data_IF_854013020043
#
_entry.id   IF_854013020043
#
_cell.length_a   1.000
_cell.length_b   1.000
_cell.length_c   1.000
_cell.angle_alpha   90.00
_cell.angle_beta   90.00
_cell.angle_gamma   90.00
#
_symmetry.space_group_name_H-M   'P 1'
#
loop_
_entity.id
_entity.type
_entity.pdbx_description
1 polymer ?
#
# COMPACT_ATOMS: atom_id res chain seq x y z
N UNK A 1 -10.46 -26.53 20.71
CA UNK A 1 -9.51 -27.04 19.87
C UNK A 1 -8.33 -26.95 20.73
N UNK A 2 -7.32 -27.73 21.46
CA UNK A 2 -6.31 -27.68 22.10
C UNK A 2 -5.14 -26.68 21.77
N UNK A 3 -5.24 -26.07 22.73
CA UNK A 3 -3.81 -24.50 21.95
C UNK A 3 -2.74 -25.86 21.83
N UNK A 4 -1.84 -25.47 20.54
CA UNK A 4 -0.61 -26.24 20.81
C UNK A 4 0.35 -24.61 21.05
N UNK A 5 1.30 -25.48 21.68
CA UNK A 5 2.26 -24.63 22.90
C UNK A 5 3.43 -24.41 21.74
N UNK A 6 3.71 -25.12 21.02
CA UNK A 6 4.78 -25.48 20.05
C UNK A 6 4.67 -24.97 18.76
N UNK A 7 3.59 -24.08 18.44
CA UNK A 7 3.71 -23.15 17.29
C UNK A 7 4.85 -22.17 17.67
N UNK A 8 6.04 -21.76 17.37
CA UNK A 8 7.09 -21.20 17.32
C UNK A 8 6.00 -19.94 16.43
N UNK A 9 6.51 -18.75 16.58
CA UNK A 9 5.58 -17.67 16.21
C UNK A 9 6.39 -17.31 14.85
N UNK A 10 5.70 -17.78 13.90
CA UNK A 10 6.55 -18.10 12.27
C UNK A 10 7.14 -16.67 12.06
N UNK A 11 8.36 -16.81 11.60
CA UNK A 11 9.35 -15.62 11.83
C UNK A 11 8.20 -14.31 10.24
N UNK A 12 7.99 -12.91 10.41
CA UNK A 12 7.71 -12.70 9.60
C UNK A 12 8.36 -12.85 8.25
N UNK A 13 8.03 -13.41 7.18
CA UNK A 13 8.24 -13.61 5.65
C UNK A 13 9.11 -12.30 5.19
N UNK A 14 10.21 -12.42 4.97
CA UNK A 14 11.24 -11.38 4.43
C UNK A 14 10.21 -11.15 3.12
N UNK A 15 9.31 -10.47 2.36
CA UNK A 15 8.91 -10.02 1.60
C UNK A 15 9.28 -9.12 0.71
N UNK A 16 9.49 -9.34 -0.87
CA UNK A 16 10.27 -7.98 -1.32
C UNK A 16 9.24 -7.30 -2.62
N UNK A 17 9.40 -6.46 -3.09
CA UNK A 17 8.60 -5.94 -4.02
C UNK A 17 9.08 -6.61 -5.27
N UNK A 18 9.75 -7.58 -5.43
CA UNK A 18 9.58 -8.31 -6.60
C UNK A 18 9.70 -9.57 -6.58
N UNK A 19 9.07 -10.47 -5.10
CA UNK A 19 8.53 -11.51 -5.58
C UNK A 19 7.18 -11.69 -5.60
N UNK A 20 7.32 -12.88 -6.09
CA UNK A 20 6.20 -14.03 -6.88
C UNK A 20 5.65 -15.46 -6.65
N UNK A 21 4.63 -15.26 -6.77
CA UNK A 21 4.05 -16.56 -6.56
C UNK A 21 2.70 -17.12 -6.99
N UNK A 22 3.33 -17.45 -8.73
CA UNK A 22 2.63 -17.13 -9.44
C UNK A 22 1.59 -18.39 -9.78
N UNK A 23 2.07 -19.37 -9.29
CA UNK A 23 0.96 -21.00 -8.45
C UNK A 23 -0.40 -20.55 -8.04
N UNK A 24 0.07 -19.45 -7.40
CA UNK A 24 -1.18 -19.02 -6.29
C UNK A 24 -1.86 -17.77 -6.47
N UNK A 25 -1.91 -17.60 -7.87
CA UNK A 25 -2.49 -16.07 -8.77
C UNK A 25 -1.76 -14.68 -7.86
N UNK A 26 -0.36 -14.86 -7.60
CA UNK A 26 0.13 -13.75 -7.08
C UNK A 26 1.64 -13.46 -7.82
N UNK A 27 1.53 -12.25 -8.55
CA UNK A 27 2.56 -11.79 -9.23
C UNK A 27 2.91 -10.92 -9.14
N UNK A 28 4.10 -10.23 -10.11
CA UNK A 28 4.62 -8.84 -10.11
C UNK A 28 4.83 -8.54 -11.28
N UNK A 29 3.86 -6.65 -11.05
CA UNK A 29 3.87 -6.08 -12.85
C UNK A 29 5.00 -5.05 -12.61
N UNK A 30 6.16 -5.24 -11.94
CA UNK A 30 7.34 -4.61 -11.86
C UNK A 30 8.46 -5.02 -12.96
N UNK A 31 8.53 -4.23 -14.14
CA UNK A 31 8.95 -4.53 -15.55
C UNK A 31 10.45 -4.56 -15.63
N UNK A 32 10.95 -5.85 -15.73
CA UNK A 32 12.33 -5.88 -16.03
C UNK A 32 13.09 -4.65 -17.31
N UNK A 33 14.26 -4.83 -17.89
CA UNK A 33 14.60 -4.21 -18.44
C UNK A 33 14.26 -4.92 -19.89
N UNK A 34 14.33 -6.38 -19.76
CA UNK A 34 13.90 -7.20 -21.25
C UNK A 34 12.44 -6.93 -21.56
N UNK A 35 11.34 -6.59 -20.43
CA UNK A 35 9.85 -6.51 -20.74
C UNK A 35 9.87 -5.48 -21.06
N UNK A 36 10.58 -4.09 -20.89
CA UNK A 36 10.30 -2.94 -21.66
C UNK A 36 10.82 -2.79 -23.08
N UNK A 37 12.32 -3.29 -22.92
CA UNK A 37 12.75 -3.65 -24.71
C UNK A 37 11.39 -4.38 -25.82
N UNK A 38 10.76 -5.13 -25.03
CA UNK A 38 9.68 -5.62 -25.98
C UNK A 38 8.71 -5.41 -25.84
N UNK A 39 8.56 -3.93 -25.12
CA UNK A 39 6.95 -3.38 -24.79
C UNK A 39 5.93 -4.33 -24.36
N UNK A 40 6.29 -4.94 -23.26
CA UNK A 40 5.74 -5.81 -22.41
C UNK A 40 5.42 -5.00 -21.16
N UNK A 41 5.20 -4.28 -20.54
CA UNK A 41 5.13 -3.46 -19.59
C UNK A 41 3.71 -3.88 -19.25
N UNK A 42 3.44 -3.92 -17.75
CA UNK A 42 2.50 -4.63 -16.96
C UNK A 42 1.92 -5.67 -16.96
N UNK A 43 3.01 -6.80 -17.97
CA UNK A 43 3.00 -8.12 -17.62
C UNK A 43 3.64 -8.67 -16.20
N UNK A 44 3.31 -9.68 -15.98
CA UNK A 44 3.86 -10.44 -14.87
C UNK A 44 5.50 -10.43 -15.21
N UNK A 45 6.42 -10.48 -14.12
CA UNK A 45 7.77 -10.83 -14.35
C UNK A 45 8.60 -11.86 -14.79
N UNK A 46 7.63 -12.75 -13.74
CA UNK A 46 8.39 -14.18 -14.32
C UNK A 46 7.37 -15.28 -14.71
N UNK A 47 6.16 -15.15 -14.66
CA UNK A 47 4.80 -15.60 -16.00
C UNK A 47 4.42 -15.15 -17.09
N UNK A 48 4.75 -13.54 -17.24
CA UNK A 48 4.09 -13.31 -18.48
C UNK A 48 2.07 -12.80 -18.49
N UNK A 49 1.80 -13.40 -17.45
CA UNK A 49 0.23 -12.90 -17.00
C UNK A 49 0.35 -11.54 -17.47
N UNK A 50 -1.30 -11.10 -17.77
CA UNK A 50 -1.81 -9.96 -18.35
C UNK A 50 -2.83 -9.61 -17.42
N UNK A 51 -3.13 -9.42 -16.18
CA UNK A 51 -4.57 -9.31 -15.59
C UNK A 51 -5.11 -7.92 -15.00
N UNK A 52 -3.74 -6.78 -15.35
CA UNK A 52 -4.55 -5.64 -15.09
C UNK A 52 -4.85 -4.42 -16.03
N UNK A 53 -6.05 -4.18 -16.19
CA UNK A 53 -6.64 -3.19 -17.10
C UNK A 53 -5.74 -1.62 -16.46
N UNK A 54 -4.43 -1.54 -17.27
CA UNK A 54 -3.86 -0.30 -16.81
C UNK A 54 -4.47 0.96 -17.11
N UNK A 55 -5.02 0.80 -18.19
CA UNK A 55 -5.98 2.34 -18.89
C UNK A 55 -7.28 2.19 -17.58
N UNK A 56 -7.87 1.82 -17.01
CA UNK A 56 -8.35 1.81 -15.85
C UNK A 56 -7.42 2.30 -14.74
N UNK A 57 -6.67 2.10 -14.56
CA UNK A 57 -6.00 1.97 -13.32
C UNK A 57 -5.18 3.56 -13.10
N UNK A 58 -4.78 4.11 -14.41
CA UNK A 58 -4.68 5.50 -14.47
C UNK A 58 -5.18 6.70 -14.88
N UNK A 59 -6.74 6.16 -15.00
CA UNK A 59 -7.81 6.81 -15.03
C UNK A 59 -7.88 7.36 -13.60
N UNK A 60 -7.61 6.75 -12.73
CA UNK A 60 -7.67 7.67 -11.19
C UNK A 60 -9.04 7.53 -10.65
N UNK A 61 -10.24 6.69 -11.08
CA UNK A 61 -11.33 6.99 -10.68
C UNK A 61 -11.72 6.41 -9.67
N UNK A 62 -12.05 7.46 -8.27
CA UNK A 62 -12.00 7.16 -7.21
C UNK A 62 -13.62 6.49 -6.90
N UNK A 63 -14.68 6.42 -7.90
CA UNK A 63 -16.12 5.76 -7.83
C UNK A 63 -15.17 4.43 -8.25
N UNK A 64 -14.45 3.68 -8.64
CA UNK A 64 -13.78 2.55 -9.31
C UNK A 64 -12.74 1.67 -8.18
N UNK A 65 -12.64 2.75 -7.09
CA UNK A 65 -11.53 1.96 -6.19
C UNK A 65 -11.66 0.20 -5.69
N UNK A 66 -12.02 0.00 -5.83
CA UNK A 66 -12.93 -1.63 -5.79
C UNK A 66 -11.98 -2.73 -7.16
N UNK A 67 -12.16 -2.02 -8.18
CA UNK A 67 -11.38 -2.57 -8.76
C UNK A 67 -10.10 -2.10 -9.13
N UNK A 68 -9.71 -1.21 -8.49
CA UNK A 68 -8.39 -1.05 -8.32
C UNK A 68 -7.34 -1.76 -7.30
N UNK A 69 -8.43 -1.88 -6.04
CA UNK A 69 -7.67 -2.63 -4.99
C UNK A 69 -7.83 -4.15 -5.11
N UNK A 70 -8.44 -4.81 -6.06
CA UNK A 70 -9.03 -6.21 -6.70
C UNK A 70 -7.15 -6.65 -7.67
N UNK A 71 -6.73 -5.12 -8.16
CA UNK A 71 -6.10 -5.42 -9.17
C UNK A 71 -4.73 -5.23 -8.38
N UNK A 72 -4.46 -4.54 -7.79
CA UNK A 72 -3.64 -4.35 -6.65
C UNK A 72 -3.43 -5.92 -6.14
N UNK A 73 -4.04 -6.38 -5.34
CA UNK A 73 -4.55 -7.93 -4.98
C UNK A 73 -3.64 -8.47 -5.91
N UNK A 74 -3.77 -9.00 -7.30
CA UNK A 74 -2.44 -9.74 -7.46
C UNK A 74 -1.38 -9.53 -7.77
N UNK A 75 -0.49 -8.42 -7.24
CA UNK A 75 0.60 -8.46 -6.81
C UNK A 75 1.15 -8.65 -5.43
N UNK A 76 1.88 -9.70 -5.39
CA UNK A 76 2.05 -10.30 -4.15
C UNK A 76 2.39 -9.79 -2.99
N UNK A 77 3.14 -8.34 -3.02
CA UNK A 77 3.54 -7.58 -1.86
C UNK A 77 2.65 -6.63 -1.65
N UNK A 78 1.74 -6.23 -2.39
CA UNK A 78 0.58 -6.12 -1.98
C UNK A 78 -0.41 -7.12 -1.37
N UNK A 79 -1.32 -7.58 -1.66
CA UNK A 79 -1.37 -8.84 -1.38
C UNK A 79 -1.05 -8.77 0.10
N UNK A 80 0.06 -9.33 0.36
CA UNK A 80 0.83 -9.32 1.55
C UNK A 80 -0.15 -7.79 2.47
N UNK A 81 0.13 -6.95 2.17
CA UNK A 81 -0.24 -5.89 2.74
C UNK A 81 -1.94 -5.45 3.16
N UNK A 82 -2.91 -5.88 2.35
CA UNK A 82 -3.72 -5.87 2.23
C UNK A 82 -4.68 -6.97 3.41
N UNK A 83 -3.51 -8.43 3.51
CA UNK A 83 -4.08 -8.82 4.73
C UNK A 83 -3.42 -9.16 6.00
N UNK A 84 -1.77 -8.79 5.91
CA UNK A 84 -1.45 -8.87 7.35
C UNK A 84 -1.88 -7.89 8.30
N UNK A 85 -1.84 -8.23 9.30
CA UNK A 85 -1.95 -7.91 10.46
C UNK A 85 -1.78 -6.19 11.06
N UNK A 86 -2.87 -5.34 10.93
CA UNK A 86 -2.51 -3.95 11.66
C UNK A 86 -1.63 -4.12 12.87
N UNK A 87 -0.69 -3.61 13.43
CA UNK A 87 -0.51 -3.43 14.86
C UNK A 87 -1.20 -2.97 15.80
N UNK A 88 -1.51 -2.92 17.18
CA UNK A 88 -2.68 -2.56 17.77
C UNK A 88 -1.88 -0.65 18.06
N UNK A 89 -0.91 -0.40 18.08
CA UNK A 89 -0.50 0.77 18.23
C UNK A 89 -0.53 1.63 16.92
N UNK A 90 -0.57 1.12 15.54
CA UNK A 90 -1.11 1.98 14.54
C UNK A 90 -2.67 2.26 14.29
N UNK A 91 -3.50 0.72 14.68
CA UNK A 91 -4.99 1.07 15.48
C UNK A 91 -5.19 1.96 16.50
N UNK A 92 -4.69 2.13 17.17
CA UNK A 92 -4.69 3.35 18.24
C UNK A 92 -4.64 4.51 17.85
N UNK A 93 -3.41 4.61 16.84
CA UNK A 93 -3.25 6.15 16.40
C UNK A 93 -4.23 6.51 15.23
N UNK A 94 -5.36 5.41 14.98
CA UNK A 94 -6.11 5.50 13.73
C UNK A 94 -7.50 6.22 14.36
N UNK A 95 -7.89 5.35 15.29
CA UNK A 95 -8.78 5.92 16.21
C UNK A 95 -8.72 6.76 17.17
N UNK A 96 -7.46 7.66 17.31
CA UNK A 96 -7.58 8.81 18.52
C UNK A 96 -7.44 9.92 16.95
N UNK A 97 -7.38 9.86 16.10
CA UNK A 97 -7.26 10.86 14.52
C UNK A 97 -8.89 11.12 14.42
N UNK A 98 -9.21 9.80 14.33
CA UNK A 98 -10.95 9.95 12.90
C UNK A 98 -10.06 9.89 11.89
N UNK A 99 -11.40 10.31 10.85
CA UNK A 99 -11.16 10.07 9.45
C UNK A 99 -11.00 11.48 9.16
N UNK A 100 -11.14 12.61 9.89
CA UNK A 100 -10.61 14.02 9.77
C UNK A 100 -9.60 14.06 9.70
N UNK A 101 -8.88 13.53 10.95
CA UNK A 101 -7.82 13.51 11.45
C UNK A 101 -6.51 12.66 10.85
N UNK A 102 -7.12 11.64 10.17
CA UNK A 102 -5.90 10.90 9.34
C UNK A 102 -6.35 11.17 8.11
N UNK A 103 -6.95 12.24 7.36
CA UNK A 103 -7.19 12.72 6.02
C UNK A 103 -6.12 13.53 6.01
N UNK A 104 -5.95 14.32 6.93
CA UNK A 104 -4.46 15.58 6.79
C UNK A 104 -3.79 14.85 7.06
N UNK A 105 -3.38 13.67 8.17
CA UNK A 105 -1.72 13.28 8.08
C UNK A 105 -1.78 12.25 6.94
N UNK A 106 -2.30 11.53 5.99
CA UNK A 106 -2.28 10.92 4.97
C UNK A 106 -1.72 11.81 3.72
N UNK A 107 -2.48 13.30 3.48
CA UNK A 107 -2.07 14.27 2.98
C UNK A 107 -0.15 14.92 3.28
N UNK A 108 -0.38 14.99 4.47
CA UNK A 108 1.31 15.62 4.75
C UNK A 108 1.95 14.50 4.75
N UNK A 109 2.24 13.20 4.82
CA UNK A 109 2.55 11.84 4.88
C UNK A 109 2.62 11.86 3.02
N UNK A 110 2.21 12.21 2.33
CA UNK A 110 2.59 11.72 0.97
C UNK A 110 3.65 12.85 0.45
N UNK A 111 2.83 14.21 0.80
CA UNK A 111 3.59 15.37 0.33
C UNK A 111 5.07 15.43 0.80
N UNK A 112 5.36 14.57 1.63
CA UNK A 112 6.76 14.33 2.69
C UNK A 112 7.39 13.76 1.95
N UNK A 113 6.77 11.62 1.87
CA UNK A 113 7.87 10.79 1.32
C UNK A 113 7.82 10.54 -0.23
N UNK A 114 6.73 11.09 -0.70
CA UNK A 114 6.55 11.02 -2.40
C UNK A 114 6.06 12.23 -3.29
N UNK A 115 5.96 13.37 -2.56
CA UNK A 115 5.73 14.28 -3.22
C UNK A 115 6.51 14.96 -4.27
N UNK A 116 7.85 15.34 -3.66
CA UNK A 116 9.27 15.58 -4.67
C UNK A 116 9.45 14.86 -5.74
N UNK A 117 9.91 15.70 -6.54
CA UNK A 117 10.44 14.85 -8.05
C UNK A 117 11.35 13.59 -7.47
N UNK A 118 12.39 13.74 -6.36
CA UNK A 118 13.10 12.99 -5.59
C UNK A 118 13.26 13.00 -4.63
N UNK A 119 12.45 12.12 -3.92
CA UNK A 119 12.46 12.08 -2.08
C UNK A 119 13.47 11.69 -1.57
N UNK A 120 13.87 12.15 -0.39
CA UNK A 120 14.82 11.37 0.28
C UNK A 120 14.76 9.89 0.55
N UNK A 121 15.87 8.83 0.60
CA UNK A 121 15.72 7.40 0.40
C UNK A 121 14.50 7.10 -0.19
N UNK A 122 14.52 7.44 -1.67
CA UNK A 122 13.12 6.62 -2.97
C UNK A 122 12.91 5.49 -2.54
N UNK A 123 12.44 4.66 -2.22
CA UNK A 123 12.67 2.92 -1.97
C UNK A 123 12.43 2.35 -1.32
N UNK A 124 12.74 3.22 0.38
CA UNK A 124 12.83 2.91 1.42
C UNK A 124 12.04 4.23 2.45
N UNK A 125 11.74 5.36 1.38
CA UNK A 125 11.08 6.36 2.73
C UNK A 125 9.65 5.37 3.52
N UNK A 126 9.08 4.75 3.38
CA UNK A 126 7.96 4.27 4.10
C UNK A 126 8.17 3.13 4.25
N UNK A 127 8.42 2.89 6.23
CA UNK A 127 8.25 1.64 6.54
C UNK A 127 7.20 0.41 6.35
N UNK A 128 7.33 -0.39 7.01
CA UNK A 128 6.23 -2.10 6.77
C UNK A 128 5.52 -1.25 7.70
N UNK A 129 5.41 -1.28 8.94
CA UNK A 129 4.89 -1.42 10.17
C UNK A 129 4.78 0.19 11.18
N UNK A 130 3.78 0.47 12.06
CA UNK A 130 4.30 1.65 13.01
C UNK A 130 2.99 2.18 12.53
N UNK A 131 2.78 2.84 11.60
CA UNK A 131 1.53 3.68 11.42
C UNK A 131 0.99 2.58 10.43
N UNK A 132 -0.76 3.14 10.36
CA UNK A 132 -1.59 2.58 9.38
C UNK A 132 -1.38 3.06 7.84
N UNK A 133 -0.84 4.26 7.82
CA UNK A 133 -0.38 5.09 6.51
C UNK A 133 0.48 4.13 5.80
N UNK A 134 1.35 3.47 6.75
CA UNK A 134 2.66 2.92 6.23
C UNK A 134 1.88 1.20 5.72
N UNK A 135 1.04 0.73 5.89
CA UNK A 135 0.71 -0.27 5.39
C UNK A 135 -0.45 -0.16 4.55
N UNK A 136 -1.12 0.90 4.52
CA UNK A 136 -1.87 1.87 2.87
C UNK A 136 -1.13 2.24 2.06
N UNK A 137 0.08 2.64 2.22
CA UNK A 137 1.19 3.00 1.48
C UNK A 137 1.62 1.84 0.36
N UNK A 138 1.87 0.49 1.23
CA UNK A 138 2.40 -0.53 0.61
C UNK A 138 1.38 -1.23 -0.36
N UNK A 139 0.29 -1.07 0.39
CA UNK A 139 -1.15 -1.91 -0.53
C UNK A 139 -1.66 -1.28 -1.40
N UNK A 140 -1.24 0.30 -1.85
CA UNK A 140 -1.92 1.08 -2.50
C UNK A 140 -0.93 0.95 -3.72
N UNK A 141 0.62 0.77 -3.54
CA UNK A 141 1.71 1.03 -4.55
C UNK A 141 2.02 2.86 -4.55
N UNK A 142 1.66 3.21 -3.21
CA UNK A 142 2.32 4.92 -3.23
C UNK A 142 3.56 5.18 -2.06
N UNK A 143 3.88 3.54 -1.78
CA UNK A 143 5.27 3.39 -1.14
C UNK A 143 6.33 4.20 -1.29
N UNK A 144 6.48 5.10 -2.97
CA UNK A 144 7.76 4.71 -3.53
C UNK A 144 7.39 5.20 -5.34
N UNK A 145 8.30 6.20 -5.38
CA UNK A 145 8.30 6.57 -6.94
C UNK A 145 8.19 5.27 -7.94
N UNK A 146 9.06 4.56 -7.56
CA UNK A 146 9.05 3.30 -8.12
C UNK A 146 7.56 2.39 -8.69
N UNK A 147 6.52 2.22 -7.36
CA UNK A 147 5.83 1.85 -7.24
C UNK A 147 4.70 2.75 -8.29
N UNK A 148 4.44 3.86 -7.72
CA UNK A 148 4.02 5.30 -8.30
C UNK A 148 3.99 5.05 -10.11
N UNK A 149 5.18 4.82 -10.34
CA UNK A 149 5.60 5.14 -11.87
C UNK A 149 4.92 3.60 -12.16
N UNK A 150 4.94 2.67 -11.60
CA UNK A 150 4.30 1.03 -12.39
C UNK A 150 2.89 1.24 -12.41
N UNK A 151 2.00 1.88 -11.25
CA UNK A 151 0.88 1.49 -11.45
C UNK A 151 0.32 2.58 -11.64
N UNK A 152 0.96 4.30 -11.41
CA UNK A 152 -0.19 5.20 -12.13
C UNK A 152 0.25 6.05 -13.29
N UNK A 153 1.06 5.09 -13.44
CA UNK A 153 1.79 5.82 -15.00
C UNK A 153 2.52 7.45 -14.86
N UNK A 154 2.60 8.37 -13.45
CA UNK A 154 3.47 9.07 -13.19
C UNK A 154 4.97 9.14 -13.18
N UNK A 155 5.66 9.87 -14.11
CA UNK A 155 7.18 9.26 -14.05
C UNK A 155 7.66 9.68 -13.20
N UNK A 156 9.06 8.85 -12.74
CA UNK A 156 9.97 10.03 -11.66
C UNK A 156 10.83 10.81 -11.90
N UNK A 157 11.39 11.69 -11.19
CA UNK A 157 12.09 12.74 -11.98
C UNK A 157 10.94 13.98 -11.90
N UNK A 158 9.56 13.63 -11.90
CA UNK A 158 7.93 14.63 -11.98
C UNK A 158 7.65 14.78 -10.29
N UNK A 159 7.72 15.94 -9.63
CA UNK A 159 7.01 16.39 -9.15
C UNK A 159 5.29 15.64 -8.83
N UNK A 160 4.79 15.08 -7.65
CA UNK A 160 3.46 14.89 -7.81
C UNK A 160 2.78 16.03 -8.01
N UNK A 161 1.63 15.77 -8.60
CA UNK A 161 0.77 17.01 -8.61
C UNK A 161 -0.35 17.04 -7.58
N UNK A 162 -0.89 17.95 -7.26
CA UNK A 162 -2.34 17.99 -6.21
C UNK A 162 -3.22 17.36 -6.17
N UNK A 163 -3.35 16.86 -7.62
CA UNK A 163 -4.56 16.39 -7.71
C UNK A 163 -4.33 14.38 -7.63
N UNK A 164 -3.32 14.17 -7.82
CA UNK A 164 -2.91 13.22 -7.63
C UNK A 164 -2.69 12.87 -6.09
N UNK A 165 -2.21 13.88 -5.48
CA UNK A 165 -1.64 13.65 -3.96
C UNK A 165 -3.38 13.28 -3.65
N UNK A 166 -4.37 14.34 -3.72
CA UNK A 166 -5.74 13.92 -3.33
C UNK A 166 -6.32 12.88 -3.60
N UNK A 167 -5.94 12.07 -4.93
CA UNK A 167 -6.56 10.98 -5.44
C UNK A 167 -6.33 9.56 -4.64
N UNK A 168 -4.74 9.53 -4.23
CA UNK A 168 -3.77 8.99 -3.55
C UNK A 168 -4.55 8.94 -1.79
N UNK A 169 -4.58 10.34 -1.28
CA UNK A 169 -4.93 10.81 0.11
C UNK A 169 -6.62 9.84 0.34
N UNK A 170 -7.41 9.89 -0.76
CA UNK A 170 -8.70 9.23 -0.88
C UNK A 170 -8.27 7.41 -0.88
N UNK A 171 -7.51 7.32 -1.62
CA UNK A 171 -7.84 5.61 -2.08
C UNK A 171 -6.69 5.16 -0.77
N UNK A 172 -5.73 5.67 -0.31
CA UNK A 172 -5.21 5.40 1.34
C UNK A 172 -6.32 4.76 2.27
N UNK A 173 -7.56 6.30 2.04
CA UNK A 173 -8.10 6.42 3.50
C UNK A 173 -9.66 5.26 3.28
N UNK A 174 -9.29 5.22 1.91
CA UNK A 174 -10.82 3.76 1.34
C UNK A 174 -9.71 2.77 2.45
N UNK A 175 -8.58 2.36 1.76
CA UNK A 175 -7.84 1.07 2.50
C UNK A 175 -7.87 1.25 3.84
N UNK A 176 -7.64 2.20 4.56
CA UNK A 176 -7.39 2.03 5.91
C UNK A 176 -8.96 2.05 6.59
N UNK A 177 -10.14 2.41 6.09
CA UNK A 177 -11.41 2.25 6.37
C UNK A 177 -11.94 0.84 6.28
N UNK A 178 -11.27 0.54 5.36
CA UNK A 178 -11.97 -1.17 5.09
C UNK A 178 -11.04 -2.14 6.25
N UNK A 179 -9.43 -1.78 6.27
CA UNK A 179 -9.42 -2.36 7.60
C UNK A 179 -9.06 -2.11 9.01
N UNK A 180 -9.52 -1.08 8.72
CA UNK A 180 -10.11 -0.38 10.50
C UNK A 180 -11.80 0.00 10.58
N UNK A 181 -12.96 -1.16 9.92
CA UNK A 181 -14.34 -0.62 10.51
C UNK A 181 -14.27 0.22 11.34
N UNK A 182 -13.75 0.25 12.63
CA UNK A 182 -14.41 0.78 13.76
C UNK A 182 -13.90 2.54 13.73
N UNK A 183 -13.57 2.57 12.55
CA UNK A 183 -13.05 4.07 12.65
C UNK A 183 -14.11 5.12 12.36
N UNK A 184 -14.26 6.22 13.64
CA UNK A 184 -14.77 6.94 13.55
C UNK A 184 -14.62 8.24 12.67
N UNK A 185 -15.97 9.29 12.72
CA UNK A 185 -15.78 10.69 11.85
C UNK A 185 -14.63 11.13 12.72
N UNK A 186 -14.83 11.01 14.08
CA UNK A 186 -13.54 12.21 14.48
C UNK A 186 -13.23 11.20 15.43
N UNK A 187 -12.12 11.88 16.24
CA UNK A 187 -11.02 11.12 17.09
C UNK A 187 -11.48 10.73 18.40
N UNK A 188 -11.38 9.54 18.93
CA UNK A 188 -11.98 9.04 20.32
C UNK A 188 -10.79 8.62 21.38
N UNK A 189 -10.91 9.14 22.83
CA UNK A 189 -10.17 8.64 23.08
C UNK A 189 -9.93 7.09 23.66
N UNK A 190 -8.34 6.45 23.31
CA UNK A 190 -8.01 5.38 22.88
C UNK A 190 -6.78 5.12 24.35
N UNK A 191 -7.39 4.52 25.35
CA UNK A 191 -6.01 4.41 26.69
C UNK A 191 -4.98 4.30 26.04
N UNK A 192 -4.05 3.98 26.73
CA UNK A 192 -2.26 3.80 25.85
C UNK A 192 -2.02 2.10 26.71
N UNK A 193 -1.91 1.84 25.43
CA UNK A 193 -1.05 -0.07 25.83
C UNK A 193 -0.14 0.12 26.94
N UNK A 194 -0.64 -0.28 27.99
CA UNK A 194 0.07 -0.83 29.13
C UNK A 194 1.21 -2.03 28.59
N UNK A 195 2.01 -1.89 29.31
CA UNK A 195 3.40 -2.95 29.10
C UNK A 195 3.11 -3.72 30.35
N UNK A 196 2.52 -5.19 29.69
CA UNK A 196 2.44 -6.35 30.60
C UNK A 196 3.81 -6.56 31.53
N UNK A 197 3.85 -6.46 32.83
CA UNK A 197 5.06 -6.02 33.53
C UNK A 197 5.40 -7.78 33.91
#
# INVERSE_FOLDING_TARGET
MPFDPDLTPLEPIKIKCTDTDCENDLHCFRATNELRDLNRQGECRDCGANLVDWNRIENKDLSDVEFTFNSLTYELIRHHFFHVEIDQRSINYALRKGKVGMLQAVENRLRKSIGEATPYRDGQQTPFEGNPIYYAQHATATCCRTCIEEWYGIPKGVPIQDEDISYFTELIMEYIQKRIPTLSEEGIHVPPIRKKT
#
